data_IF_894256668505
#
_entry.id   IF_894256668505
#
_cell.length_a   1.000
_cell.length_b   1.000
_cell.length_c   1.000
_cell.angle_alpha   90.00
_cell.angle_beta   90.00
_cell.angle_gamma   90.00
#
_symmetry.space_group_name_H-M   'P 1'
#
loop_
_entity.id
_entity.type
_entity.pdbx_description
1 polymer ?
#
# COMPACT_ATOMS: atom_id res chain seq x y z
N UNK A 1 5.14 14.27 -2.75
CA UNK A 1 4.42 14.24 -4.22
C UNK A 1 5.16 14.01 -5.05
N UNK A 2 4.15 13.30 -6.08
CA UNK A 2 5.46 12.04 -6.59
C UNK A 2 5.13 12.87 -8.57
N UNK A 3 5.50 12.63 -9.38
CA UNK A 3 5.51 13.24 -10.68
C UNK A 3 4.88 11.72 -11.16
N UNK A 4 4.17 12.45 -12.44
CA UNK A 4 3.57 11.72 -13.57
C UNK A 4 4.51 10.46 -14.34
N UNK A 5 6.04 10.94 -14.15
CA UNK A 5 7.20 10.24 -14.36
C UNK A 5 7.26 8.94 -13.31
N UNK A 6 6.94 8.76 -12.31
CA UNK A 6 7.41 7.82 -11.33
C UNK A 6 5.91 7.18 -11.03
N UNK A 7 4.78 7.46 -11.56
CA UNK A 7 3.20 6.97 -11.79
C UNK A 7 3.76 5.69 -13.21
N UNK A 8 4.37 6.20 -13.85
CA UNK A 8 4.73 5.39 -15.33
C UNK A 8 5.79 4.52 -15.07
N UNK A 9 6.79 4.78 -13.84
CA UNK A 9 7.96 3.54 -13.95
C UNK A 9 7.61 2.75 -13.25
N UNK A 10 6.71 2.91 -12.27
CA UNK A 10 5.66 2.59 -11.16
C UNK A 10 4.50 1.30 -11.46
N UNK A 11 4.62 1.23 -12.87
CA UNK A 11 3.01 0.86 -13.28
C UNK A 11 2.65 -0.65 -13.22
N UNK A 12 3.82 -1.54 -13.19
CA UNK A 12 3.73 -2.66 -12.81
C UNK A 12 2.88 -2.97 -11.12
N UNK A 13 3.64 -1.63 -10.10
CA UNK A 13 3.00 -2.33 -9.13
C UNK A 13 1.97 -1.61 -8.61
N UNK A 14 1.93 -0.84 -9.65
CA UNK A 14 0.81 0.00 -9.76
C UNK A 14 -1.05 -1.22 -9.94
N UNK A 15 -0.12 -1.91 -11.55
CA UNK A 15 -1.30 -3.21 -11.71
C UNK A 15 -1.61 -4.21 -10.54
N UNK A 16 -0.59 -4.24 -9.84
CA UNK A 16 -0.50 -5.01 -8.79
C UNK A 16 -1.22 -4.99 -7.29
N UNK A 17 -1.14 -4.14 -7.48
CA UNK A 17 -2.08 -3.01 -6.04
C UNK A 17 -3.44 -3.63 -6.45
N UNK A 18 -3.96 -2.70 -8.16
CA UNK A 18 -4.99 -3.08 -8.29
C UNK A 18 -6.26 -3.88 -8.23
N UNK A 19 -4.83 -5.32 -8.77
CA UNK A 19 -5.48 -7.37 -8.84
C UNK A 19 -5.85 -7.61 -7.22
N UNK A 20 -4.68 -6.82 -6.37
CA UNK A 20 -4.69 -7.09 -4.75
C UNK A 20 -6.20 -6.39 -4.45
N UNK A 21 -6.36 -5.45 -4.81
CA UNK A 21 -7.78 -4.58 -4.42
C UNK A 21 -8.87 -5.23 -4.50
N UNK A 22 -8.87 -5.89 -6.22
CA UNK A 22 -10.41 -6.88 -6.51
C UNK A 22 -10.18 -7.94 -5.82
N UNK A 23 -9.61 -8.79 -5.41
CA UNK A 23 -9.61 -9.71 -4.43
C UNK A 23 -9.55 -9.58 -3.56
N UNK A 24 -9.31 -8.72 -2.95
CA UNK A 24 -9.65 -7.96 -1.47
C UNK A 24 -11.32 -7.60 -1.15
N UNK A 25 -11.96 -7.20 -2.38
CA UNK A 25 -13.43 -6.92 -2.35
C UNK A 25 -13.25 -5.13 -1.95
N UNK A 26 -11.95 -4.15 -2.47
CA UNK A 26 -11.75 -2.70 -1.87
C UNK A 26 -12.44 -2.09 -3.06
N UNK A 27 -12.87 -1.15 -2.75
CA UNK A 27 -13.36 0.18 -3.92
C UNK A 27 -12.66 1.10 -4.28
N UNK A 28 -12.77 2.18 -4.91
CA UNK A 28 -11.97 2.71 -5.97
C UNK A 28 -11.03 3.75 -4.68
N UNK A 29 -11.75 4.15 -3.89
CA UNK A 29 -11.17 5.16 -2.89
C UNK A 29 -9.65 4.24 -1.97
N UNK A 30 -10.05 3.04 -1.19
CA UNK A 30 -8.50 2.30 -0.66
C UNK A 30 -7.67 2.48 -1.89
N UNK A 31 -8.09 1.65 -3.28
CA UNK A 31 -7.20 1.96 -4.35
C UNK A 31 -6.32 3.16 -4.19
N UNK A 32 -7.11 4.53 -4.60
CA UNK A 32 -6.89 5.66 -4.46
C UNK A 32 -5.79 5.87 -3.68
N UNK A 33 -6.08 5.88 -2.70
CA UNK A 33 -5.41 6.15 -1.35
C UNK A 33 -3.97 5.26 -1.39
N UNK A 34 -4.04 3.77 -1.57
CA UNK A 34 -3.12 3.04 -1.35
C UNK A 34 -2.09 3.53 -2.74
N UNK A 35 -2.16 3.68 -3.64
CA UNK A 35 -1.63 4.20 -4.79
C UNK A 35 -0.48 5.45 -4.59
N UNK A 36 -1.73 6.85 -4.03
CA UNK A 36 -1.03 8.18 -3.72
C UNK A 36 0.43 7.84 -2.22
N UNK A 37 0.12 6.65 -1.56
CA UNK A 37 0.99 6.43 -0.45
C UNK A 37 2.14 5.76 -0.96
N UNK A 38 2.13 4.63 -1.88
CA UNK A 38 3.25 3.77 -2.25
C UNK A 38 3.72 5.01 -3.38
N UNK A 39 3.31 5.67 -4.30
CA UNK A 39 4.28 6.75 -5.06
C UNK A 39 4.59 7.58 -4.40
N UNK A 40 4.43 7.96 -2.70
CA UNK A 40 4.83 9.15 -2.47
C UNK A 40 5.92 8.46 -1.74
N UNK A 41 6.03 6.89 -1.33
CA UNK A 41 7.07 6.68 -0.58
C UNK A 41 8.05 5.88 -1.70
N UNK A 42 7.93 5.12 -2.98
CA UNK A 42 8.59 4.30 -3.51
C UNK A 42 9.84 4.42 -3.11
N UNK A 43 10.56 3.25 -2.89
CA UNK A 43 11.91 2.81 -2.24
C UNK A 43 12.49 2.85 -3.53
N UNK A 44 14.13 2.90 -3.16
CA UNK A 44 15.08 2.97 -3.95
C UNK A 44 15.66 1.65 -4.66
N UNK A 45 15.49 0.42 -3.68
CA UNK A 45 15.78 -1.09 -3.83
C UNK A 45 14.28 -1.70 -4.67
N UNK A 46 14.43 -2.02 -6.14
CA UNK A 46 13.66 -2.84 -6.40
C UNK A 46 12.82 -3.90 -5.29
N UNK A 47 13.68 -4.84 -5.04
CA UNK A 47 13.52 -5.72 -3.76
C UNK A 47 12.82 -5.78 -2.41
N UNK A 48 12.45 -4.29 -1.98
CA UNK A 48 11.73 -3.65 -1.53
C UNK A 48 10.11 -2.95 -1.90
N UNK A 49 9.78 -3.02 -2.91
CA UNK A 49 8.69 -2.44 -3.59
C UNK A 49 7.16 -3.27 -3.47
N UNK A 50 7.15 -4.16 -3.40
CA UNK A 50 6.47 -5.36 -3.12
C UNK A 50 5.93 -5.07 -1.25
N UNK A 51 6.86 -5.07 -0.94
CA UNK A 51 6.30 -4.84 0.49
C UNK A 51 5.97 -3.87 1.06
N UNK A 52 6.63 -2.52 0.04
CA UNK A 52 5.88 -0.97 0.44
C UNK A 52 4.64 -1.20 -0.52
N UNK A 53 4.31 -1.67 -1.24
CA UNK A 53 3.21 -1.83 -2.10
C UNK A 53 2.38 -2.57 -1.48
N UNK A 54 2.32 -3.74 -0.64
CA UNK A 54 1.56 -4.14 0.08
C UNK A 54 0.70 -3.42 1.52
N UNK A 55 1.99 -2.67 2.14
CA UNK A 55 1.56 -1.82 3.20
C UNK A 55 0.86 -0.88 3.18
N UNK A 56 1.52 0.25 1.79
CA UNK A 56 -0.12 1.20 1.43
C UNK A 56 -1.13 0.57 0.94
N UNK A 57 -1.24 -0.60 0.39
CA UNK A 57 -2.80 -1.10 0.06
C UNK A 57 -3.07 -1.01 1.55
N UNK A 58 -2.90 -1.91 2.45
CA UNK A 58 -3.36 -2.08 3.98
C UNK A 58 -3.59 -0.54 4.64
N UNK A 59 -3.03 0.20 4.63
CA UNK A 59 -2.80 1.78 4.91
C UNK A 59 -3.85 2.55 4.29
N UNK A 60 -4.05 2.54 2.83
CA UNK A 60 -4.76 3.26 2.52
C UNK A 60 -6.43 2.48 2.96
N UNK A 61 -6.47 1.26 2.58
CA UNK A 61 -8.24 0.19 3.04
C UNK A 61 -7.98 0.98 4.19
N UNK A 62 -6.89 1.02 5.85
CA UNK A 62 -7.34 1.56 6.99
C UNK A 62 -7.97 2.78 6.93
N UNK A 63 -7.86 3.69 6.25
CA UNK A 63 -7.69 5.29 5.75
C UNK A 63 -8.84 5.39 5.43
N UNK A 64 -9.18 4.65 4.40
CA UNK A 64 -10.85 4.65 3.91
C UNK A 64 -11.73 3.66 4.32
N UNK A 65 -11.51 3.07 5.71
CA UNK A 65 -12.40 2.26 6.25
C UNK A 65 -12.96 1.26 6.40
N UNK A 66 -12.17 0.70 5.14
CA UNK A 66 -12.69 -1.03 4.33
C UNK A 66 -11.47 -1.71 4.69
N UNK A 67 -11.21 -1.45 5.74
CA UNK A 67 -9.58 -2.69 6.50
C UNK A 67 -9.85 -4.15 5.98
N UNK A 68 -9.13 -4.61 5.72
CA UNK A 68 -8.57 -6.01 5.58
C UNK A 68 -7.86 -6.42 6.55
N UNK A 69 -7.57 -7.95 7.13
CA UNK A 69 -6.43 -8.27 7.78
C UNK A 69 -5.28 -8.24 7.31
N UNK A 70 -4.04 -8.10 7.87
CA UNK A 70 -2.73 -7.96 7.40
C UNK A 70 -2.17 -9.06 6.75
N UNK A 71 -2.69 -10.31 7.36
CA UNK A 71 -2.23 -11.43 6.05
C UNK A 71 -3.07 -11.60 5.38
N UNK A 72 -3.93 -11.02 4.84
CA UNK A 72 -5.02 -11.28 3.45
C UNK A 72 -4.20 -10.33 2.21
N UNK A 73 -3.90 -9.17 2.99
CA UNK A 73 -3.19 -8.28 2.23
C UNK A 73 -2.01 -8.60 1.73
N UNK A 74 -0.89 -9.34 2.81
CA UNK A 74 0.17 -9.80 2.40
C UNK A 74 0.17 -11.43 1.43
N UNK A 75 -1.06 -12.00 1.38
CA UNK A 75 -1.33 -13.08 0.40
C UNK A 75 -1.58 -12.34 -0.54
N UNK A 76 -2.16 -11.38 -1.03
CA UNK A 76 -2.80 -10.99 -1.82
C UNK A 76 -1.70 -10.43 -2.77
N UNK A 77 -0.39 -9.50 -2.04
CA UNK A 77 0.71 -9.04 -2.85
C UNK A 77 2.29 -10.05 -2.36
N UNK A 78 1.73 -11.50 -2.32
CA UNK A 78 2.55 -12.64 -2.23
C UNK A 78 4.18 -12.26 -1.20
N UNK A 79 3.73 -11.46 -0.23
CA UNK A 79 4.66 -11.21 1.10
C UNK A 79 4.37 -11.11 2.08
N UNK A 80 5.50 -11.59 3.09
CA UNK A 80 4.80 -11.52 4.59
C UNK A 80 3.97 -11.06 5.28
N UNK A 81 2.85 -11.47 6.40
CA UNK A 81 2.55 -10.70 6.51
C UNK A 81 3.43 -9.68 7.76
N UNK A 82 4.62 -9.76 8.06
CA UNK A 82 5.36 -9.04 9.01
C UNK A 82 6.13 -7.99 7.95
N UNK A 83 6.09 -8.58 6.62
CA UNK A 83 6.84 -7.05 5.35
C UNK A 83 6.18 -6.10 5.76
N UNK A 84 4.58 -6.06 5.69
CA UNK A 84 3.03 -4.97 5.78
C UNK A 84 3.57 -4.70 7.15
N UNK A 85 3.55 -5.80 8.13
CA UNK A 85 3.32 -4.67 10.02
C UNK A 85 4.11 -3.77 10.10
N UNK A 86 5.95 -4.14 9.43
CA UNK A 86 7.01 -3.20 9.76
C UNK A 86 6.98 -1.73 9.03
N UNK A 87 5.62 -1.79 8.19
CA UNK A 87 5.97 -0.79 7.45
C UNK A 87 4.80 0.39 7.39
N UNK A 88 3.34 -0.37 7.52
CA UNK A 88 2.23 0.31 7.56
C UNK A 88 2.11 1.80 8.35
N UNK A 89 2.60 1.38 9.50
CA UNK A 89 2.93 2.72 10.39
C UNK A 89 3.34 4.06 9.72
N UNK A 90 4.36 3.84 8.96
CA UNK A 90 5.43 4.94 9.30
C UNK A 90 4.57 5.58 7.52
N UNK A 91 4.21 4.72 6.62
CA UNK A 91 3.49 5.09 6.00
C UNK A 91 2.54 6.36 6.03
N UNK A 92 1.42 6.02 7.10
CA UNK A 92 0.52 6.61 8.22
C UNK A 92 0.94 7.91 8.16
N UNK A 93 2.52 7.65 9.04
CA UNK A 93 2.82 8.86 9.75
C UNK A 93 3.46 10.22 8.59
N UNK A 94 4.20 9.38 7.35
CA UNK A 94 4.38 9.91 6.47
C UNK A 94 3.49 11.35 5.68
N UNK A 95 2.17 10.59 5.67
CA UNK A 95 1.05 10.94 5.13
C UNK A 95 0.31 12.13 5.87
N UNK A 96 0.92 12.16 7.24
CA UNK A 96 0.21 13.42 7.88
C UNK A 96 -0.69 12.49 9.12
N UNK A 97 -1.30 11.26 9.10
CA UNK A 97 -2.11 10.52 9.91
C UNK A 97 -1.57 10.22 11.29
N UNK A 98 -2.10 10.07 12.34
CA UNK A 98 -1.95 9.34 13.30
C UNK A 98 -2.59 7.86 13.68
N UNK A 99 -1.16 6.89 13.95
CA UNK A 99 -1.14 6.40 13.99
C UNK A 99 -1.88 5.51 15.14
N UNK A 100 -2.72 4.60 14.68
CA UNK A 100 -3.37 3.58 16.32
C UNK A 100 -2.07 3.43 17.42
N UNK A 101 -1.89 3.06 18.34
CA UNK A 101 -1.28 2.68 19.22
C UNK A 101 -1.31 1.14 19.98
N UNK A 102 -2.76 0.38 19.04
CA UNK A 102 -2.83 -1.19 19.82
C UNK A 102 -2.23 -1.96 18.74
#
# INVERSE_FOLDING_TARGET
MYSARDRVREEEWLTEMGRAADSLGLGSEPRSTAEDLFLSNVPDAERSKPAVAAAALYAGALIAGEERPQTDVADAMDVSRLSVQQRWKTLLENAGFRTPTW
#
